data_IF_826645893855
#
_entry.id   IF_826645893855
#
_cell.length_a   1.000
_cell.length_b   1.000
_cell.length_c   1.000
_cell.angle_alpha   90.00
_cell.angle_beta   90.00
_cell.angle_gamma   90.00
#
_symmetry.space_group_name_H-M   'P 1'
#
loop_
_entity.id
_entity.type
_entity.pdbx_description
1 polymer ?
#
# COMPACT_ATOMS: atom_id res chain seq x y z
N UNK A 1 5.54 -22.98 -5.95
CA UNK A 1 5.57 -21.65 -5.70
C UNK A 1 6.01 -21.19 -4.28
N UNK A 2 6.95 -20.46 -3.92
CA UNK A 2 6.97 -20.04 -2.61
C UNK A 2 5.84 -19.27 -1.86
N UNK A 3 5.43 -19.07 -0.67
CA UNK A 3 4.33 -18.97 -0.11
C UNK A 3 4.18 -17.88 0.42
N UNK A 4 3.71 -16.61 -0.48
CA UNK A 4 3.38 -15.42 -0.38
C UNK A 4 3.24 -14.97 1.18
N UNK A 5 4.16 -14.70 1.55
CA UNK A 5 3.84 -14.42 3.35
C UNK A 5 4.25 -13.21 3.40
N UNK A 6 3.09 -12.50 4.12
CA UNK A 6 3.14 -11.06 4.46
C UNK A 6 3.15 -10.94 6.08
N UNK A 7 4.22 -9.90 6.60
CA UNK A 7 4.68 -9.58 7.70
C UNK A 7 3.44 -8.17 8.06
N UNK A 8 2.78 -8.42 9.15
CA UNK A 8 2.71 -6.72 9.93
C UNK A 8 3.51 -6.21 10.45
N UNK A 9 3.72 -5.21 10.40
CA UNK A 9 5.17 -4.19 10.99
C UNK A 9 3.65 -3.26 11.68
N UNK A 10 4.24 -2.49 12.66
CA UNK A 10 3.95 -1.48 13.70
C UNK A 10 4.41 -0.36 12.67
N UNK A 11 3.09 0.46 12.50
CA UNK A 11 3.23 2.02 11.79
C UNK A 11 4.55 2.97 12.17
N UNK A 12 4.92 2.30 13.64
CA UNK A 12 6.40 3.70 13.71
C UNK A 12 7.67 2.69 13.16
N UNK A 13 7.64 1.85 12.19
CA UNK A 13 8.70 0.80 11.50
C UNK A 13 8.16 1.95 9.99
N UNK A 14 7.65 2.40 9.51
CA UNK A 14 7.41 3.35 8.32
C UNK A 14 8.67 3.87 7.83
N UNK A 15 9.08 4.88 8.45
CA UNK A 15 10.19 5.44 8.40
C UNK A 15 11.64 4.76 8.32
N UNK A 16 11.57 3.37 8.57
CA UNK A 16 12.57 2.79 9.18
C UNK A 16 12.85 1.96 7.61
N UNK A 17 11.56 1.48 7.39
CA UNK A 17 11.48 1.11 5.79
C UNK A 17 11.66 2.00 4.60
N UNK A 18 11.39 3.12 4.57
CA UNK A 18 11.45 4.12 3.51
C UNK A 18 12.98 4.71 3.26
N UNK A 19 13.73 4.44 5.09
CA UNK A 19 15.29 4.87 4.60
C UNK A 19 15.77 3.66 4.01
N UNK A 20 15.56 2.68 4.84
CA UNK A 20 16.09 0.95 4.22
C UNK A 20 16.14 0.84 2.41
N UNK A 21 14.88 1.20 2.19
CA UNK A 21 14.50 0.53 0.90
C UNK A 21 14.24 1.85 -0.30
N UNK A 22 13.74 2.86 0.49
CA UNK A 22 12.91 3.79 -0.33
C UNK A 22 11.71 4.23 -0.75
N UNK A 23 11.31 3.30 0.28
CA UNK A 23 9.78 2.91 0.33
C UNK A 23 8.98 2.27 1.66
N UNK A 24 7.57 2.39 1.87
CA UNK A 24 7.57 1.48 2.55
C UNK A 24 5.92 1.21 1.99
N UNK A 25 5.53 -0.05 2.31
CA UNK A 25 4.14 -0.53 1.73
C UNK A 25 3.06 -0.71 2.99
N UNK A 26 2.23 -0.04 2.63
CA UNK A 26 0.55 0.40 3.42
C UNK A 26 -0.62 -0.01 3.27
N UNK A 27 -1.26 -0.89 3.82
CA UNK A 27 -2.46 -0.96 3.86
C UNK A 27 -3.49 -0.06 4.34
N UNK A 28 -4.68 0.21 3.70
CA UNK A 28 -5.77 1.02 4.52
C UNK A 28 -6.96 0.68 3.76
N UNK A 29 -8.00 0.76 4.97
CA UNK A 29 -9.77 -0.16 4.70
C UNK A 29 -10.37 1.12 3.40
N UNK A 30 -10.46 0.66 2.32
CA UNK A 30 -11.12 1.23 0.98
C UNK A 30 -12.29 2.37 1.97
N UNK A 31 -13.11 2.51 2.88
CA UNK A 31 -14.13 2.57 3.24
C UNK A 31 -13.72 3.83 4.02
N UNK A 32 -12.10 3.88 4.45
CA UNK A 32 -11.49 5.21 5.19
C UNK A 32 -10.82 6.13 3.82
N UNK A 33 -10.92 6.10 2.54
CA UNK A 33 -10.13 6.55 1.81
C UNK A 33 -11.20 7.73 1.27
N UNK A 34 -11.26 9.23 1.65
CA UNK A 34 -12.02 9.93 1.07
C UNK A 34 -12.81 10.00 0.02
N UNK A 35 -12.11 9.90 -0.77
CA UNK A 35 -12.43 10.17 -2.17
C UNK A 35 -11.69 9.47 -3.90
N UNK A 36 -11.05 7.91 -3.37
CA UNK A 36 -11.26 7.37 -4.86
C UNK A 36 -11.37 5.59 -4.73
N UNK A 37 -11.97 5.41 -3.94
CA UNK A 37 -12.31 3.65 -3.80
C UNK A 37 -13.22 3.13 -3.51
N UNK A 38 -14.68 3.72 -3.36
CA UNK A 38 -16.00 2.84 -2.99
C UNK A 38 -16.28 2.31 -4.16
N UNK A 39 -16.81 1.01 -4.31
CA UNK A 39 -17.37 0.23 -5.30
C UNK A 39 -15.93 0.06 -6.30
N UNK A 40 -15.10 -0.32 -5.98
CA UNK A 40 -14.20 -0.86 -7.06
C UNK A 40 -14.19 -2.13 -6.55
N UNK A 41 -13.96 -3.03 -7.60
CA UNK A 41 -13.48 -4.16 -7.55
C UNK A 41 -12.53 -4.98 -7.41
N UNK A 42 -12.46 -5.82 -6.39
CA UNK A 42 -10.81 -6.14 -6.16
C UNK A 42 -10.15 -6.78 -7.59
N UNK A 43 -8.63 -6.10 -8.12
CA UNK A 43 -7.96 -6.17 -8.70
C UNK A 43 -7.10 -7.45 -9.02
N UNK A 44 -7.06 -7.96 -8.10
CA UNK A 44 -6.32 -9.37 -7.83
C UNK A 44 -6.65 -10.41 -7.37
N UNK A 45 -6.08 -11.90 -7.70
CA UNK A 45 -5.89 -12.31 -8.85
C UNK A 45 -6.77 -11.67 -9.84
N UNK A 46 -6.33 -11.53 -11.02
CA UNK A 46 -7.51 -11.62 -12.04
C UNK A 46 -8.93 -12.55 -12.53
N UNK A 47 -9.87 -11.96 -12.58
CA UNK A 47 -11.29 -13.10 -12.50
C UNK A 47 -11.79 -12.83 -11.06
N UNK A 48 -11.22 -12.31 -9.96
CA UNK A 48 -12.44 -11.89 -8.39
C UNK A 48 -13.06 -10.63 -8.68
N UNK A 49 -14.43 -11.43 -8.65
CA UNK A 49 -15.60 -10.16 -8.85
C UNK A 49 -16.04 -9.93 -7.59
N UNK A 50 -15.10 -10.51 -6.45
CA UNK A 50 -15.60 -9.72 -5.04
C UNK A 50 -15.45 -7.86 -4.81
N UNK A 51 -16.24 -7.08 -4.23
CA UNK A 51 -15.81 -5.51 -3.63
C UNK A 51 -14.09 -5.60 -3.19
N UNK A 52 -13.64 -4.87 -3.54
CA UNK A 52 -12.51 -4.21 -2.95
C UNK A 52 -12.42 -3.77 -1.43
N UNK A 53 -12.03 -4.15 -0.35
CA UNK A 53 -11.79 -3.94 1.00
C UNK A 53 -10.44 -3.13 1.28
N UNK A 54 -9.58 -3.52 1.09
CA UNK A 54 -8.40 -2.79 0.66
C UNK A 54 -7.77 -2.17 -0.25
N UNK A 55 -6.74 -1.07 0.00
CA UNK A 55 -6.30 -0.62 -0.97
C UNK A 55 -4.56 -0.78 0.02
N UNK A 56 -3.70 -1.38 -1.27
CA UNK A 56 -2.46 -1.22 -1.10
C UNK A 56 -1.58 -0.46 -1.67
N UNK A 57 -0.58 0.67 -1.39
CA UNK A 57 -0.14 1.95 -1.19
C UNK A 57 1.56 1.61 -0.94
N UNK A 58 2.06 2.41 -1.97
CA UNK A 58 3.25 2.69 -1.68
C UNK A 58 3.86 4.22 -0.92
N UNK A 59 4.54 4.55 0.06
CA UNK A 59 4.97 5.45 0.36
C UNK A 59 6.26 5.62 0.51
N UNK A 60 6.68 6.99 -0.08
CA UNK A 60 8.07 6.96 -0.10
C UNK A 60 9.01 8.38 0.96
N UNK A 61 8.08 9.45 1.66
CA UNK A 61 8.26 10.19 2.17
C UNK A 61 7.05 10.12 3.18
N UNK A 62 7.58 10.71 4.43
CA UNK A 62 6.72 10.94 5.76
C UNK A 62 6.78 12.45 5.75
N UNK A 63 5.50 13.12 6.05
CA UNK A 63 5.36 14.61 6.36
C UNK A 63 6.09 14.90 8.02
N UNK A 64 7.16 14.87 8.37
CA UNK A 64 7.48 14.85 9.93
C UNK A 64 7.61 16.72 10.50
N UNK A 65 7.38 17.52 9.81
CA UNK A 65 7.31 18.94 10.99
C UNK A 65 6.87 20.09 9.92
N UNK A 66 5.74 20.14 11.23
CA UNK A 66 5.34 21.22 11.37
C UNK A 66 3.36 21.56 11.57
N UNK A 67 2.73 20.73 11.11
CA UNK A 67 1.33 20.54 11.57
C UNK A 67 0.70 19.51 12.04
N UNK A 68 -0.29 19.16 13.12
CA UNK A 68 -0.92 18.45 13.83
C UNK A 68 -1.60 17.01 12.87
N UNK A 69 -0.58 16.98 11.64
CA UNK A 69 -1.46 15.84 10.63
C UNK A 69 0.11 15.14 9.89
N UNK A 70 0.30 13.92 10.44
CA UNK A 70 1.00 12.84 9.81
C UNK A 70 0.50 13.09 8.06
N UNK A 71 1.48 13.25 7.60
CA UNK A 71 1.12 13.28 5.91
C UNK A 71 1.89 12.08 5.19
N UNK A 72 1.44 11.25 4.50
CA UNK A 72 2.52 10.15 4.10
C UNK A 72 2.41 10.43 2.90
N UNK A 73 3.83 10.91 1.68
CA UNK A 73 3.77 10.99 0.33
C UNK A 73 3.92 9.72 -0.55
N UNK A 74 2.34 9.46 -1.29
CA UNK A 74 2.68 8.46 -1.78
C UNK A 74 3.52 8.32 -3.36
N UNK A 75 4.47 6.91 -3.46
CA UNK A 75 4.88 6.95 -4.88
C UNK A 75 3.95 6.65 -6.13
N UNK A 76 4.07 7.37 -7.49
CA UNK A 76 3.34 8.20 -8.50
C UNK A 76 4.10 7.59 -9.62
N UNK A 77 2.69 6.61 -10.19
CA UNK A 77 2.91 6.01 -11.93
C UNK A 77 3.55 7.14 -12.72
N UNK A 78 4.03 6.82 -13.39
CA UNK A 78 4.44 7.47 -14.69
C UNK A 78 3.19 8.82 -14.60
N UNK A 79 2.01 8.33 -15.27
CA UNK A 79 0.97 9.21 -15.60
C UNK A 79 0.95 10.33 -13.84
N UNK A 80 1.17 10.46 -13.08
CA UNK A 80 0.77 11.17 -12.03
C UNK A 80 0.41 10.49 -10.85
N UNK A 81 -0.15 9.55 -11.06
CA UNK A 81 -1.29 8.77 -10.13
C UNK A 81 -1.13 8.19 -8.76
N UNK A 82 -1.27 8.03 -7.93
CA UNK A 82 -0.58 7.12 -6.90
C UNK A 82 -1.00 6.29 -6.79
N UNK A 83 0.38 5.07 -7.06
CA UNK A 83 0.16 3.53 -7.35
C UNK A 83 -0.04 2.45 -6.50
N UNK A 84 -1.41 2.45 -6.51
CA UNK A 84 -2.79 1.69 -5.82
C UNK A 84 -3.04 0.52 -6.50
N UNK A 85 -2.96 -0.67 -5.50
CA UNK A 85 -4.03 -1.96 -5.55
C UNK A 85 -4.74 -2.27 -4.96
N UNK A 86 -6.20 -2.44 -5.57
CA UNK A 86 -7.09 -2.38 -4.85
C UNK A 86 -7.62 -3.76 -4.67
N UNK A 87 -7.82 -4.57 -3.05
CA UNK A 87 -8.39 -5.79 -3.22
C UNK A 87 -9.24 -6.42 -2.17
N UNK A 88 -9.62 -7.34 -2.59
CA UNK A 88 -10.81 -7.65 -1.01
C UNK A 88 -9.35 -8.23 0.17
N UNK A 89 -9.91 -8.38 1.17
CA UNK A 89 -8.59 -9.06 2.28
C UNK A 89 -8.31 -10.29 1.98
N UNK A 90 -9.00 -11.02 1.44
CA UNK A 90 -7.77 -12.81 1.27
C UNK A 90 -6.91 -12.65 0.14
N UNK A 91 -6.80 -11.62 -0.79
CA UNK A 91 -6.06 -11.05 -1.91
C UNK A 91 -4.83 -9.62 -1.33
N UNK A 92 -4.68 -9.69 -0.31
CA UNK A 92 -4.10 -8.67 0.31
C UNK A 92 -2.22 -8.99 0.37
N UNK A 93 -2.23 -10.26 0.21
CA UNK A 93 -0.69 -10.87 0.05
C UNK A 93 -0.08 -10.26 -1.21
N UNK A 94 -1.09 -11.32 -2.05
CA UNK A 94 -0.69 -10.59 -3.25
C UNK A 94 -0.92 -9.24 -3.90
N UNK A 95 -1.42 -8.77 -3.62
CA UNK A 95 -1.25 -6.81 -3.57
C UNK A 95 -0.32 -5.93 -3.20
N UNK A 96 0.47 -6.92 -2.05
CA UNK A 96 1.83 -6.26 -1.16
C UNK A 96 2.84 -6.95 -2.52
N UNK A 97 2.55 -8.11 -2.99
CA UNK A 97 3.65 -8.36 -3.83
C UNK A 97 4.07 -7.99 -4.93
N UNK A 98 2.95 -7.56 -5.66
CA UNK A 98 2.57 -7.26 -7.12
C UNK A 98 3.17 -5.74 -7.42
N UNK A 99 2.71 -5.08 -5.94
CA UNK A 99 3.33 -3.94 -5.46
C UNK A 99 4.43 -3.86 -5.80
N UNK A 100 5.25 -4.74 -4.91
CA UNK A 100 6.38 -4.60 -4.47
C UNK A 100 7.19 -4.54 -5.79
N UNK A 101 6.84 -5.73 -6.84
CA UNK A 101 7.19 -5.85 -8.24
C UNK A 101 7.14 -4.94 -9.32
N UNK A 102 6.21 -4.17 -9.09
CA UNK A 102 5.96 -3.08 -9.77
C UNK A 102 6.85 -1.81 -9.27
N UNK A 103 7.16 -1.51 -8.49
CA UNK A 103 8.08 -0.33 -7.90
C UNK A 103 9.98 -0.90 -7.98
N UNK A 104 9.94 -1.96 -7.94
CA UNK A 104 11.40 -2.51 -7.85
C UNK A 104 12.04 -3.56 -9.27
N UNK A 105 10.89 -3.67 -10.19
CA UNK A 105 11.23 -4.52 -11.30
C UNK A 105 11.86 -6.33 -10.46
N UNK A 106 11.91 -6.41 -9.14
CA UNK A 106 11.91 -7.90 -8.56
C UNK A 106 10.92 -8.63 -8.40
N UNK A 107 10.79 -10.07 -8.19
CA UNK A 107 10.32 -10.97 -7.82
C UNK A 107 11.18 -10.40 -6.18
N UNK A 108 10.72 -10.22 -5.09
CA UNK A 108 10.87 -10.45 -3.80
C UNK A 108 11.21 -12.03 -3.20
N UNK A 109 12.02 -11.59 -2.42
CA UNK A 109 12.46 -12.88 -1.62
C UNK A 109 11.32 -12.97 -0.47
N UNK A 110 10.98 -13.78 0.21
CA UNK A 110 9.78 -13.96 1.25
C UNK A 110 10.03 -13.24 2.40
N UNK A 111 8.60 -12.96 2.58
CA UNK A 111 8.63 -12.00 3.66
C UNK A 111 8.35 -10.28 3.22
N UNK A 112 6.82 -9.89 3.08
CA UNK A 112 6.57 -8.34 2.62
C UNK A 112 6.32 -7.85 3.72
N UNK A 113 7.04 -7.06 4.62
CA UNK A 113 6.43 -6.27 5.66
C UNK A 113 5.29 -5.15 4.81
N UNK A 114 4.33 -4.95 5.21
CA UNK A 114 2.92 -3.91 5.29
C UNK A 114 2.42 -3.52 6.83
N UNK A 115 2.09 -2.08 6.36
CA UNK A 115 1.53 -1.47 7.57
C UNK A 115 0.75 -1.22 7.11
N UNK A 116 -0.64 -1.71 8.44
CA UNK A 116 -1.65 -1.08 8.39
C UNK A 116 -2.09 0.30 8.72
N UNK A 117 -2.52 1.32 7.95
CA UNK A 117 -2.88 2.22 8.80
C UNK A 117 -4.63 2.62 8.37
N UNK A 118 -4.71 3.53 9.50
CA UNK A 118 -6.27 4.21 9.42
C UNK A 118 -6.19 5.37 7.99
N UNK A 119 -6.21 5.37 6.77
CA UNK A 119 -6.34 6.10 5.37
C UNK A 119 -6.44 7.72 5.87
N UNK A 120 -6.66 8.04 7.19
CA UNK A 120 -7.05 9.29 7.23
C UNK A 120 -5.92 10.00 7.32
N UNK A 121 -4.53 9.79 7.79
CA UNK A 121 -3.20 10.37 7.30
C UNK A 121 -2.52 10.31 5.83
N UNK A 122 -3.46 10.01 5.14
CA UNK A 122 -2.61 9.66 3.47
C UNK A 122 -3.20 11.44 3.07
N UNK A 123 -2.04 11.74 2.71
CA UNK A 123 -2.15 12.80 1.84
C UNK A 123 -2.13 12.54 0.33
N UNK A 124 -3.23 12.68 -0.67
CA UNK A 124 -3.51 12.41 -1.64
C UNK A 124 -3.03 13.22 -3.05
N UNK A 125 -2.11 13.91 -2.26
CA UNK A 125 -1.75 15.57 -3.07
C UNK A 125 -0.78 15.20 -4.77
#
# INVERSE_FOLDING_TARGET
MTERTLTHGAPTGIDDDIRDHGYAIVQTRVERIPRLIKGLRCQEPDGCTRPATLATLAVEETANEDDDVLGLYLVKSPDGLPLCIVVCDEHRCEASHDLYRQLTGRMRPDGIRAFDMPGQHLSWH
#
